data_IF_620893201135
#
_entry.id   IF_620893201135
#
_cell.length_a   1.000
_cell.length_b   1.000
_cell.length_c   1.000
_cell.angle_alpha   90.00
_cell.angle_beta   90.00
_cell.angle_gamma   90.00
#
_symmetry.space_group_name_H-M   'P 1'
#
loop_
_entity.id
_entity.type
_entity.pdbx_description
1 polymer ?
#
# COMPACT_ATOMS: atom_id res chain seq x y z
N UNK A 1 5.63 -12.06 -5.29
CA UNK A 1 5.35 -11.59 -4.15
C UNK A 1 6.18 -9.89 -4.05
N UNK A 2 5.96 -9.49 -3.42
CA UNK A 2 6.39 -8.21 -2.82
C UNK A 2 6.77 -8.29 -1.12
N UNK A 3 8.32 -8.39 -1.24
CA UNK A 3 8.89 -8.09 0.29
C UNK A 3 9.08 -6.90 0.42
N UNK A 4 8.75 -6.70 2.07
CA UNK A 4 8.47 -5.60 2.42
C UNK A 4 7.24 -5.29 3.35
N UNK A 5 6.57 -3.87 3.24
CA UNK A 5 5.36 -3.95 4.27
C UNK A 5 5.85 -2.12 5.36
N UNK A 6 5.00 -2.42 6.23
CA UNK A 6 5.37 -1.48 7.40
C UNK A 6 6.90 -1.29 8.39
N UNK A 7 7.21 -0.71 7.78
CA UNK A 7 8.72 -0.94 8.27
C UNK A 7 8.63 -0.56 10.08
N UNK A 8 9.15 -1.81 10.51
CA UNK A 8 8.79 -1.76 11.95
C UNK A 8 10.20 -1.86 12.80
N UNK A 9 10.43 -1.99 14.53
CA UNK A 9 11.55 -2.42 14.50
C UNK A 9 11.42 -3.70 15.62
N UNK A 10 12.38 -4.12 16.12
CA UNK A 10 12.14 -5.97 16.55
C UNK A 10 10.77 -6.11 17.86
N UNK A 11 10.67 -5.04 18.12
CA UNK A 11 9.41 -5.07 19.01
C UNK A 11 8.02 -4.39 18.45
N UNK A 12 7.87 -4.61 17.01
CA UNK A 12 6.84 -4.34 15.89
C UNK A 12 6.43 -2.96 16.14
N UNK A 13 7.24 -1.67 15.99
CA UNK A 13 6.95 -0.18 16.86
C UNK A 13 7.16 0.20 15.23
N UNK A 14 6.06 0.29 14.81
CA UNK A 14 6.08 1.30 13.18
C UNK A 14 7.23 2.64 13.26
N UNK A 15 7.82 2.46 12.34
CA UNK A 15 9.12 3.95 11.78
C UNK A 15 7.95 4.92 11.30
N UNK A 16 8.17 5.98 11.96
CA UNK A 16 8.13 6.96 11.11
C UNK A 16 9.62 7.45 10.02
N UNK A 17 10.40 7.28 10.73
CA UNK A 17 11.75 7.60 9.89
C UNK A 17 12.71 6.81 10.88
N UNK A 18 14.17 6.77 10.52
CA UNK A 18 15.18 6.23 10.97
C UNK A 18 15.41 6.16 12.62
N UNK A 19 14.59 7.45 13.37
CA UNK A 19 15.00 7.82 15.04
C UNK A 19 13.71 7.50 15.44
N UNK A 20 12.69 7.88 15.20
CA UNK A 20 11.17 8.35 14.97
C UNK A 20 10.19 7.10 15.11
N UNK A 21 9.47 6.90 16.08
CA UNK A 21 8.47 5.62 15.79
C UNK A 21 7.25 6.42 15.65
N UNK A 22 6.14 5.79 14.93
CA UNK A 22 4.19 6.34 14.91
C UNK A 22 3.76 5.71 16.47
N UNK A 23 3.32 6.36 17.55
CA UNK A 23 3.24 6.20 18.92
C UNK A 23 2.02 5.20 18.61
N UNK A 24 1.62 4.20 19.61
CA UNK A 24 0.53 3.28 19.38
C UNK A 24 0.37 2.63 17.89
N UNK A 25 1.37 2.91 17.10
CA UNK A 25 1.34 1.82 15.53
C UNK A 25 2.17 0.88 15.61
N UNK A 26 1.26 -0.25 15.70
CA UNK A 26 2.53 -1.47 15.37
C UNK A 26 2.17 -2.61 14.06
N UNK A 27 3.13 -3.24 13.63
CA UNK A 27 2.65 -4.49 12.85
C UNK A 27 3.62 -5.47 13.13
N UNK A 28 3.26 -6.44 12.22
CA UNK A 28 3.67 -7.58 12.42
C UNK A 28 3.00 -8.49 11.39
N UNK A 29 3.80 -9.66 10.96
CA UNK A 29 3.56 -10.86 10.10
C UNK A 29 3.73 -10.31 8.49
N UNK A 30 3.00 -10.29 7.69
CA UNK A 30 3.42 -10.12 6.40
C UNK A 30 3.26 -8.70 5.57
N UNK A 31 2.35 -7.96 7.17
CA UNK A 31 1.94 -6.51 6.56
C UNK A 31 3.22 -5.66 7.22
N UNK A 32 4.21 -6.23 7.46
CA UNK A 32 5.26 -5.92 8.35
C UNK A 32 6.73 -5.65 7.62
N UNK A 33 7.28 -4.84 7.91
CA UNK A 33 8.76 -5.26 7.60
C UNK A 33 9.94 -4.81 8.46
N UNK A 34 10.00 -6.18 9.77
CA UNK A 34 11.63 -6.05 10.06
C UNK A 34 12.77 -6.42 9.71
N UNK A 35 13.07 -6.08 8.19
CA UNK A 35 13.87 -6.81 7.41
C UNK A 35 14.44 -7.84 7.70
N UNK A 36 13.88 -8.97 7.97
CA UNK A 36 14.35 -10.34 8.29
C UNK A 36 14.61 -11.35 6.87
N UNK A 37 13.89 -11.13 5.71
CA UNK A 37 13.79 -11.29 4.77
C UNK A 37 14.86 -11.24 3.61
N UNK A 38 15.36 -9.85 3.75
CA UNK A 38 16.34 -9.35 2.64
C UNK A 38 15.48 -9.21 1.30
N UNK A 39 15.87 -9.48 0.53
CA UNK A 39 15.48 -9.00 -1.11
C UNK A 39 13.96 -10.05 -1.24
N UNK A 40 14.31 -11.03 -0.86
CA UNK A 40 13.07 -12.21 -1.49
C UNK A 40 13.23 -13.34 -0.14
N UNK A 41 12.16 -13.81 0.40
CA UNK A 41 11.53 -14.43 1.55
C UNK A 41 11.82 -15.92 1.11
N UNK A 42 12.39 -16.85 1.95
CA UNK A 42 12.26 -18.21 1.69
C UNK A 42 10.83 -18.94 2.19
N UNK A 43 10.70 -19.85 1.12
CA UNK A 43 9.56 -20.70 1.59
C UNK A 43 9.17 -20.89 3.27
N UNK A 44 7.87 -20.93 3.29
CA UNK A 44 7.36 -21.25 4.79
C UNK A 44 7.48 -20.15 5.69
N UNK A 45 9.08 -19.14 5.77
CA UNK A 45 9.13 -18.02 6.58
C UNK A 45 8.15 -17.32 7.15
N UNK A 46 7.11 -16.62 6.24
CA UNK A 46 6.21 -16.11 6.57
C UNK A 46 5.20 -16.45 7.58
N UNK A 47 5.13 -17.63 8.08
CA UNK A 47 4.24 -18.54 8.82
C UNK A 47 5.06 -18.06 10.42
N UNK A 48 6.29 -18.42 10.36
CA UNK A 48 6.81 -18.48 11.05
C UNK A 48 7.07 -16.92 11.50
N UNK A 49 7.23 -15.64 10.82
CA UNK A 49 7.30 -14.45 11.16
C UNK A 49 6.01 -14.08 11.58
N UNK A 50 4.98 -14.73 11.07
CA UNK A 50 3.77 -13.93 11.75
C UNK A 50 3.48 -14.48 12.87
N UNK A 51 3.86 -15.98 13.14
CA UNK A 51 4.10 -16.34 14.59
C UNK A 51 4.29 -15.99 15.25
N UNK A 52 5.48 -15.41 15.48
CA UNK A 52 6.51 -15.32 16.19
C UNK A 52 6.57 -14.11 16.74
N UNK A 53 6.82 -13.26 15.89
CA UNK A 53 6.21 -11.60 15.64
C UNK A 53 5.19 -11.42 16.32
N UNK A 54 4.19 -11.64 15.53
CA UNK A 54 2.75 -11.80 16.21
C UNK A 54 2.66 -11.48 17.76
N UNK A 55 3.42 -12.73 18.45
CA UNK A 55 3.24 -12.88 19.81
C UNK A 55 4.61 -12.11 21.00
N UNK A 56 5.66 -11.50 19.64
CA UNK A 56 6.78 -10.30 20.53
C UNK A 56 5.94 -9.18 20.62
N UNK A 57 5.01 -8.59 19.26
CA UNK A 57 4.37 -7.62 19.12
C UNK A 57 3.04 -7.42 20.09
N UNK A 58 2.16 -8.40 19.97
CA UNK A 58 1.28 -8.66 21.12
C UNK A 58 1.56 -8.33 22.82
N UNK A 59 2.95 -8.80 22.74
CA UNK A 59 3.77 -8.81 24.15
C UNK A 59 4.37 -6.99 24.52
N UNK A 60 5.03 -6.69 23.53
CA UNK A 60 5.01 -5.29 23.60
C UNK A 60 3.65 -3.95 23.50
N UNK A 61 2.48 -4.62 23.07
CA UNK A 61 1.17 -3.88 22.73
C UNK A 61 0.92 -3.79 24.56
N UNK A 62 1.33 -4.56 25.44
CA UNK A 62 0.84 -5.14 26.80
C UNK A 62 1.65 -4.37 27.41
N UNK A 63 2.90 -4.40 27.36
CA UNK A 63 3.78 -3.57 27.79
C UNK A 63 3.76 -1.86 27.91
N UNK A 64 3.68 -1.49 26.79
CA UNK A 64 2.94 0.03 26.34
C UNK A 64 1.72 0.46 26.62
N UNK A 65 0.83 -0.68 26.77
CA UNK A 65 -0.36 0.18 26.88
C UNK A 65 -0.77 1.58 27.55
N UNK A 66 -0.36 1.19 28.87
CA UNK A 66 -0.29 2.16 29.91
C UNK A 66 0.30 3.32 29.75
N UNK A 67 1.21 3.76 28.87
CA UNK A 67 1.90 4.60 28.41
C UNK A 67 1.81 5.44 27.25
N UNK A 68 1.13 4.84 26.40
CA UNK A 68 0.45 5.45 24.92
C UNK A 68 -0.64 6.21 25.39
N UNK A 69 -1.06 7.34 24.84
CA UNK A 69 -2.09 8.46 25.04
C UNK A 69 -2.77 7.93 23.63
N UNK A 70 -4.72 8.07 24.22
CA UNK A 70 -5.29 7.81 22.72
C UNK A 70 -5.37 9.23 22.10
N UNK A 71 -5.03 9.60 21.43
CA UNK A 71 -5.76 10.70 20.71
C UNK A 71 -6.80 10.79 20.43
N UNK A 72 -7.84 11.86 20.63
CA UNK A 72 -8.77 12.16 20.27
C UNK A 72 -8.86 12.20 18.42
N UNK A 73 -9.38 11.69 17.97
CA UNK A 73 -9.83 11.35 16.35
C UNK A 73 -11.10 13.31 16.34
N UNK A 74 -10.24 14.02 15.29
CA UNK A 74 -11.04 15.15 14.79
C UNK A 74 -11.64 14.58 13.12
N UNK A 75 -12.05 16.06 12.49
CA UNK A 75 -12.96 15.45 11.71
C UNK A 75 -12.00 15.85 10.93
N UNK A 76 -10.93 16.88 10.84
CA UNK A 76 -9.87 16.78 10.12
C UNK A 76 -9.02 15.61 9.48
N UNK A 77 -8.87 14.80 10.65
CA UNK A 77 -8.14 13.57 10.66
C UNK A 77 -8.80 12.44 9.20
N UNK A 78 -10.12 12.41 9.28
CA UNK A 78 -10.47 11.97 8.33
C UNK A 78 -10.82 12.84 6.97
N UNK A 79 -10.11 14.11 6.54
CA UNK A 79 -10.73 14.63 5.60
C UNK A 79 -9.89 14.26 4.25
N UNK A 80 -8.93 13.70 4.21
CA UNK A 80 -8.32 13.33 3.71
C UNK A 80 -8.83 12.09 3.01
N UNK A 81 -9.50 11.15 3.29
CA UNK A 81 -10.13 9.96 3.21
C UNK A 81 -11.90 10.20 2.57
N UNK A 82 -12.53 11.48 2.91
CA UNK A 82 -13.60 11.45 2.69
C UNK A 82 -13.35 12.51 1.05
N UNK A 83 -12.26 13.66 0.81
CA UNK A 83 -11.82 14.27 -0.21
C UNK A 83 -11.89 12.87 -1.49
N UNK A 84 -10.78 11.93 -1.29
CA UNK A 84 -10.73 11.05 -2.18
C UNK A 84 -12.08 10.58 -2.52
N UNK A 85 -13.04 10.01 -1.71
CA UNK A 85 -14.41 9.14 -1.43
C UNK A 85 -15.05 10.35 -2.80
N UNK A 86 -15.25 11.61 -2.48
CA UNK A 86 -15.66 12.43 -2.79
C UNK A 86 -15.23 13.21 -4.05
N UNK A 87 -13.91 12.63 -4.91
CA UNK A 87 -13.51 12.80 -5.97
C UNK A 87 -14.11 11.34 -6.82
N UNK A 88 -13.95 10.24 -6.24
CA UNK A 88 -14.46 9.51 -7.14
C UNK A 88 -15.75 9.53 -7.35
N UNK A 89 -16.75 9.45 -6.06
CA UNK A 89 -17.81 10.03 -6.55
C UNK A 89 -18.32 10.92 -7.67
N UNK A 90 -17.63 11.77 -7.34
CA UNK A 90 -17.94 13.14 -7.93
C UNK A 90 -17.88 13.40 -9.61
N UNK A 91 -16.69 12.18 -10.14
CA UNK A 91 -16.33 12.19 -11.66
C UNK A 91 -16.64 11.34 -12.36
N UNK A 92 -16.92 12.31 -13.59
CA UNK A 92 -17.53 11.51 -14.76
C UNK A 92 -17.16 11.47 -15.73
N UNK A 93 -15.48 11.38 -15.80
CA UNK A 93 -14.68 11.29 -16.51
C UNK A 93 -14.83 10.29 -18.08
N UNK A 94 -14.70 9.76 -19.18
CA UNK A 94 -14.42 8.83 -19.89
C UNK A 94 -13.73 7.22 -19.38
N UNK A 95 -12.63 7.22 -18.32
CA UNK A 95 -12.22 6.23 -18.39
C UNK A 95 -12.45 5.34 -17.26
N UNK A 96 -12.51 3.92 -17.63
CA UNK A 96 -13.14 2.72 -16.28
C UNK A 96 -11.81 2.29 -16.03
N UNK A 97 -12.19 2.01 -14.33
CA UNK A 97 -11.47 1.52 -13.69
C UNK A 97 -10.96 -0.28 -14.56
N UNK A 98 -11.55 -0.79 -14.62
CA UNK A 98 -11.69 -1.78 -15.20
C UNK A 98 -10.32 -2.14 -16.76
N UNK A 99 -10.53 -1.13 -17.62
CA UNK A 99 -9.48 -0.85 -18.63
C UNK A 99 -8.01 -0.34 -18.20
N UNK A 100 -8.20 0.46 -17.21
CA UNK A 100 -7.11 0.99 -16.50
C UNK A 100 -6.31 -0.25 -15.98
N UNK A 101 -6.96 -1.11 -15.33
CA UNK A 101 -6.36 -2.09 -14.06
C UNK A 101 -5.73 -3.19 -15.26
N UNK A 102 -6.61 -3.50 -16.04
CA UNK A 102 -5.84 -4.53 -17.58
C UNK A 102 -4.58 -3.96 -18.09
N UNK A 103 -4.52 -2.53 -18.23
CA UNK A 103 -3.32 -1.84 -18.60
C UNK A 103 -2.13 -1.93 -17.86
N UNK A 104 -2.55 -1.78 -16.33
CA UNK A 104 -1.48 -1.77 -15.84
C UNK A 104 -1.22 -3.19 -14.95
N UNK A 105 -1.79 -4.27 -15.07
CA UNK A 105 -1.41 -5.84 -14.94
C UNK A 105 -0.56 -6.28 -16.17
N UNK A 106 -0.65 -5.93 -17.03
CA UNK A 106 -0.18 -6.03 -18.11
C UNK A 106 1.40 -5.05 -18.13
N UNK A 107 1.21 -4.35 -17.91
CA UNK A 107 2.68 -3.39 -17.81
C UNK A 107 3.73 -4.17 -16.65
N UNK A 108 2.80 -4.15 -15.52
CA UNK A 108 3.66 -4.78 -14.67
C UNK A 108 4.07 -6.39 -14.72
N UNK A 109 3.36 -7.05 -15.52
CA UNK A 109 3.81 -8.53 -16.11
C UNK A 109 4.98 -8.60 -16.75
N UNK A 110 4.99 -7.47 -18.18
CA UNK A 110 5.75 -7.87 -18.55
C UNK A 110 7.40 -7.12 -18.47
N UNK A 111 7.03 -5.58 -17.61
CA UNK A 111 7.71 -4.85 -17.50
C UNK A 111 8.79 -5.09 -16.14
N UNK A 112 8.04 -5.18 -14.76
CA UNK A 112 7.87 -5.68 -13.63
C UNK A 112 8.39 -6.85 -12.86
N UNK A 113 8.12 -7.74 -13.89
CA UNK A 113 8.18 -9.35 -13.51
C UNK A 113 9.39 -9.74 -13.09
N UNK A 114 9.43 -11.25 -13.30
CA UNK A 114 10.56 -11.97 -12.47
C UNK A 114 12.28 -11.41 -13.00
N UNK A 115 12.01 -11.09 -14.65
CA UNK A 115 13.65 -10.33 -15.53
C UNK A 115 13.10 -9.46 -15.50
N UNK A 116 14.14 -8.26 -14.96
CA UNK A 116 14.10 -6.78 -15.24
C UNK A 116 15.39 -5.89 -15.65
N UNK A 117 15.27 -5.18 -16.13
CA UNK A 117 16.40 -4.12 -17.07
C UNK A 117 15.88 -3.07 -16.78
N UNK A 118 17.05 -2.19 -16.32
CA UNK A 118 16.11 -0.68 -16.45
C UNK A 118 15.82 -0.46 -17.31
N UNK A 119 15.88 -0.52 -18.69
CA UNK A 119 14.65 0.11 -19.93
C UNK A 119 13.37 -0.93 -19.15
N UNK A 120 13.28 -2.01 -18.92
CA UNK A 120 11.62 -2.12 -18.81
C UNK A 120 11.31 -1.00 -17.83
N UNK A 121 11.84 -1.34 -16.83
CA UNK A 121 11.55 -0.51 -15.65
C UNK A 121 11.09 1.07 -15.79
N UNK A 122 12.05 1.14 -16.70
CA UNK A 122 11.79 2.87 -17.02
C UNK A 122 10.43 3.00 -17.77
N UNK A 123 10.03 1.97 -18.67
CA UNK A 123 8.86 1.54 -19.64
C UNK A 123 7.74 2.03 -18.17
N UNK A 124 7.80 0.89 -17.28
CA UNK A 124 7.21 0.38 -16.14
C UNK A 124 6.38 2.07 -15.73
N UNK A 125 7.76 2.67 -15.49
CA UNK A 125 7.30 4.05 -14.63
C UNK A 125 6.72 5.09 -15.45
N UNK A 126 7.12 5.23 -16.41
CA UNK A 126 6.31 5.81 -17.34
C UNK A 126 4.97 5.40 -18.21
N UNK A 127 4.68 4.27 -18.06
CA UNK A 127 3.53 3.53 -17.72
C UNK A 127 2.32 3.71 -16.84
N UNK A 128 2.99 3.29 -15.87
CA UNK A 128 2.37 4.20 -14.26
C UNK A 128 1.53 5.50 -14.16
N UNK A 129 2.98 6.41 -14.20
CA UNK A 129 2.55 7.83 -14.74
C UNK A 129 1.66 8.74 -15.35
N UNK A 130 1.58 7.41 -16.70
CA UNK A 130 0.26 7.50 -17.48
C UNK A 130 -1.02 7.34 -16.92
N UNK A 131 -0.96 6.30 -16.40
CA UNK A 131 -2.29 5.89 -15.76
C UNK A 131 -3.00 6.42 -14.73
N UNK A 132 -1.77 7.41 -13.82
CA UNK A 132 -2.40 7.74 -12.81
C UNK A 132 -2.64 9.31 -13.39
N UNK A 133 -2.90 9.69 -14.43
CA UNK A 133 -3.32 11.07 -15.08
C UNK A 133 -4.74 10.29 -15.93
N UNK A 134 -4.63 9.32 -16.19
CA UNK A 134 -6.21 8.76 -16.65
C UNK A 134 -6.97 8.59 -15.64
N UNK A 135 -6.35 7.84 -14.70
CA UNK A 135 -7.02 7.73 -13.74
C UNK A 135 -8.40 9.41 -12.69
N UNK A 136 -7.37 10.37 -12.58
CA UNK A 136 -8.09 11.28 -12.72
C UNK A 136 -9.29 11.98 -13.85
N UNK A 137 -9.71 10.85 -14.62
CA UNK A 137 -10.45 10.92 -15.31
C UNK A 137 -11.37 9.94 -15.72
N UNK A 138 -11.15 9.18 -14.54
CA UNK A 138 -12.49 7.71 -14.39
C UNK A 138 -13.51 8.12 -13.78
N UNK A 139 -14.77 7.19 -14.30
CA UNK A 139 -15.89 7.00 -14.34
C UNK A 139 -16.59 5.82 -13.48
N UNK A 140 -17.14 5.92 -12.37
CA UNK A 140 -18.17 4.88 -11.94
C UNK A 140 -19.67 5.18 -12.14
N UNK A 141 -20.35 4.43 -12.48
CA UNK A 141 -21.75 4.35 -12.58
C UNK A 141 -22.62 4.42 -11.05
N UNK A 142 -22.19 3.77 -10.16
CA UNK A 142 -22.89 3.93 -8.71
C UNK A 142 -22.18 4.93 -8.35
N UNK A 143 -23.60 5.57 -8.00
CA UNK A 143 -22.72 6.94 -7.01
C UNK A 143 -23.75 6.79 -5.80
N UNK A 144 -23.83 5.68 -5.14
CA UNK A 144 -24.47 5.76 -4.09
C UNK A 144 -23.43 5.38 -2.63
N UNK A 145 -22.77 5.37 -1.65
CA UNK A 145 -22.31 5.42 -0.61
C UNK A 145 -22.32 4.23 0.20
N UNK A 146 -23.46 3.27 0.34
CA UNK A 146 -23.61 2.11 0.39
C UNK A 146 -23.32 1.26 -0.28
N UNK A 147 -22.68 0.14 -0.08
CA UNK A 147 -22.34 -1.28 -0.77
C UNK A 147 -22.55 -0.89 -2.07
N UNK A 148 -21.37 -0.24 -2.23
CA UNK A 148 -20.68 0.38 -3.36
C UNK A 148 -19.36 -0.16 -4.01
N UNK A 149 -19.27 -1.46 -4.64
CA UNK A 149 -18.39 -2.35 -5.02
C UNK A 149 -17.50 -1.54 -5.84
N UNK A 150 -17.93 -0.46 -7.26
CA UNK A 150 -17.39 -0.50 -7.67
C UNK A 150 -16.60 1.61 -7.45
N UNK A 151 -17.16 2.13 -6.11
CA UNK A 151 -16.73 2.84 -5.57
C UNK A 151 -15.30 2.17 -4.56
N UNK A 152 -15.50 1.88 -4.17
CA UNK A 152 -14.18 0.51 -3.80
C UNK A 152 -12.79 0.27 -4.39
N UNK A 153 -13.66 -0.33 -5.66
CA UNK A 153 -12.81 -1.23 -6.33
C UNK A 153 -11.52 -0.13 -7.34
N UNK A 154 -12.36 1.35 -7.22
CA UNK A 154 -11.81 2.67 -8.23
C UNK A 154 -10.58 3.17 -7.13
N UNK A 155 -11.21 3.17 -5.46
CA UNK A 155 -10.12 3.94 -4.21
C UNK A 155 -9.33 2.85 -4.59
N UNK A 156 -9.30 1.09 -4.34
CA UNK A 156 -8.23 0.67 -4.35
C UNK A 156 -7.67 0.82 -5.41
N UNK A 157 -7.96 0.84 -7.00
CA UNK A 157 -7.01 0.92 -8.20
C UNK A 157 -6.02 1.91 -7.78
N UNK A 158 -6.47 3.03 -7.31
CA UNK A 158 -5.81 4.61 -7.12
C UNK A 158 -4.10 3.90 -6.43
N UNK A 159 -4.92 3.19 -5.37
CA UNK A 159 -4.05 2.85 -3.73
C UNK A 159 -2.81 1.66 -4.99
N UNK A 160 -3.72 1.13 -5.63
CA UNK A 160 -2.50 0.09 -6.58
C UNK A 160 -1.99 0.71 -7.65
N UNK A 161 -2.07 2.14 -7.77
CA UNK A 161 -1.03 2.43 -8.52
C UNK A 161 0.26 3.04 -8.38
N UNK A 162 0.05 3.66 -6.83
CA UNK A 162 0.93 3.87 -6.08
C UNK A 162 1.89 3.00 -5.77
N UNK A 163 1.43 1.80 -5.17
CA UNK A 163 1.79 1.08 -5.08
C UNK A 163 2.92 0.17 -5.99
N UNK A 164 2.48 0.31 -6.86
CA UNK A 164 2.96 -0.27 -8.33
C UNK A 164 4.36 0.39 -8.45
N UNK A 165 4.08 2.44 -8.41
CA UNK A 165 5.52 2.93 -8.59
C UNK A 165 6.54 3.07 -7.48
N UNK A 166 6.14 2.57 -6.43
CA UNK A 166 6.97 2.72 -5.19
C UNK A 166 7.42 1.09 -5.54
N UNK A 167 7.24 0.12 -6.01
CA UNK A 167 7.96 -1.54 -6.13
C UNK A 167 8.66 -0.96 -7.56
N UNK A 168 8.47 -0.07 -8.72
CA UNK A 168 8.91 0.27 -9.57
C UNK A 168 10.53 0.78 -9.55
N UNK A 169 10.12 2.20 -9.00
CA UNK A 169 11.17 2.92 -8.14
C UNK A 169 12.08 2.65 -7.25
N UNK A 170 11.41 1.33 -6.23
CA UNK A 170 12.49 0.61 -5.68
C UNK A 170 13.56 -0.37 -6.28
N UNK A 171 12.93 -0.47 -7.20
CA UNK A 171 13.57 -1.73 -7.86
C UNK A 171 14.49 -0.91 -9.02
N UNK A 172 14.42 0.13 -9.14
CA UNK A 172 15.51 0.69 -10.03
C UNK A 172 16.85 1.48 -9.10
N UNK A 173 16.23 1.78 -8.03
CA UNK A 173 17.06 2.19 -6.63
C UNK A 173 18.26 0.82 -6.36
N UNK A 174 18.01 -0.53 -6.34
CA UNK A 174 18.68 -1.78 -6.08
C UNK A 174 19.88 -1.75 -7.29
#
# INVERSE_FOLDING_TARGET
YSMGGIPVDIAGRARKNNTEFIEGFYAAGECACVSVHGANRLGANSVLEALLFGRFVGKTMVADIDTIKLRTATEEDAQTALDEIAFVIGNNGSETVTELREELQQCMTANAGAFRSKTTLDIAIKTIKQLRKKYLNIRIKDKSTVFNTELQEAIEFGHMLDYSLFIVESAVAR
#
